data_IF_925718536235
#
_entry.id   IF_925718536235
#
_cell.length_a   1.000
_cell.length_b   1.000
_cell.length_c   1.000
_cell.angle_alpha   90.00
_cell.angle_beta   90.00
_cell.angle_gamma   90.00
#
_symmetry.space_group_name_H-M   'P 1'
#
loop_
_entity.id
_entity.type
_entity.pdbx_description
1 polymer ?
#
# COMPACT_ATOMS: atom_id res chain seq x y z
N UNK A 1 -0.86 -5.60 -26.66
CA UNK A 1 -1.91 -5.66 -26.03
C UNK A 1 -2.71 -7.01 -26.31
N UNK A 2 -3.14 -7.56 -25.04
CA UNK A 2 -4.20 -8.34 -25.26
C UNK A 2 -5.15 -8.16 -24.46
N UNK A 3 -6.74 -8.99 -24.67
CA UNK A 3 -7.50 -8.88 -23.72
C UNK A 3 -8.13 -10.35 -23.82
N UNK A 4 -8.84 -10.16 -22.42
CA UNK A 4 -9.87 -11.56 -22.07
C UNK A 4 -11.49 -11.07 -21.38
N UNK A 5 -12.31 -11.97 -22.34
CA UNK A 5 -13.62 -11.61 -21.29
C UNK A 5 -14.13 -11.83 -20.05
N UNK A 6 -15.16 -10.86 -19.46
CA UNK A 6 -14.97 -11.46 -17.64
C UNK A 6 -15.65 -12.26 -17.54
N UNK A 7 -16.07 -13.14 -18.25
CA UNK A 7 -16.39 -14.63 -17.54
C UNK A 7 -15.92 -15.61 -18.03
N UNK A 8 -14.38 -15.10 -18.94
CA UNK A 8 -13.12 -16.03 -18.54
C UNK A 8 -12.16 -15.81 -17.46
N UNK A 9 -12.13 -15.14 -16.57
CA UNK A 9 -11.56 -14.35 -15.65
C UNK A 9 -11.24 -15.85 -14.25
N UNK A 10 -12.17 -16.90 -14.19
CA UNK A 10 -12.06 -17.88 -13.62
C UNK A 10 -11.12 -18.80 -13.85
N UNK A 11 -10.99 -18.90 -15.67
CA UNK A 11 -10.27 -19.51 -15.90
C UNK A 11 -8.68 -19.32 -16.09
N UNK A 12 -8.34 -18.01 -15.89
CA UNK A 12 -7.52 -17.04 -15.69
C UNK A 12 -6.83 -17.28 -14.45
N UNK A 13 -8.09 -16.83 -13.44
CA UNK A 13 -7.04 -17.14 -11.75
C UNK A 13 -6.52 -18.58 -11.81
N UNK A 14 -7.33 -19.49 -12.20
CA UNK A 14 -7.03 -20.97 -12.55
C UNK A 14 -5.94 -21.14 -12.55
N UNK A 15 -5.55 -21.05 -14.21
CA UNK A 15 -4.03 -21.26 -15.16
C UNK A 15 -2.80 -20.23 -14.01
N UNK A 16 -3.15 -19.28 -13.40
CA UNK A 16 -1.83 -18.45 -12.24
C UNK A 16 -1.42 -19.46 -11.43
N UNK A 17 -2.62 -19.94 -10.77
CA UNK A 17 -2.64 -20.52 -9.47
C UNK A 17 -2.05 -21.98 -9.88
N UNK A 18 -2.29 -22.73 -11.00
CA UNK A 18 -1.43 -24.01 -11.02
C UNK A 18 0.05 -23.64 -11.15
N UNK A 19 0.63 -22.88 -11.01
CA UNK A 19 2.08 -22.66 -11.28
C UNK A 19 2.88 -21.66 -9.78
N UNK A 20 1.85 -20.87 -9.35
CA UNK A 20 2.33 -19.74 -8.59
C UNK A 20 1.25 -19.23 -7.56
N UNK A 21 1.65 -18.65 -6.35
CA UNK A 21 0.54 -18.39 -5.00
C UNK A 21 -0.29 -17.13 -6.32
N UNK A 22 -1.18 -17.28 -5.87
CA UNK A 22 -2.26 -15.69 -6.67
C UNK A 22 -3.32 -15.45 -4.96
N UNK A 23 -2.82 -14.23 -5.15
CA UNK A 23 -3.55 -12.91 -4.51
C UNK A 23 -4.53 -12.76 -5.04
N UNK A 24 -5.49 -12.04 -4.66
CA UNK A 24 -7.25 -11.56 -5.21
C UNK A 24 -7.83 -10.67 -4.00
N UNK A 25 -8.30 -9.30 -4.29
CA UNK A 25 -9.67 -8.98 -3.60
C UNK A 25 -10.72 -10.09 -3.15
N UNK A 26 -10.70 -10.95 -2.12
CA UNK A 26 -11.62 -11.77 -1.99
C UNK A 26 -12.98 -11.01 -0.64
N UNK A 27 -13.94 -10.89 -1.07
CA UNK A 27 -14.58 -10.74 0.16
C UNK A 27 -15.20 -12.11 0.98
N UNK A 28 -15.21 -11.72 2.73
CA UNK A 28 -15.08 -12.51 3.64
C UNK A 28 -15.89 -11.78 4.90
N UNK A 29 -17.18 -12.30 5.02
CA UNK A 29 -18.25 -11.45 6.16
C UNK A 29 -18.53 -10.44 5.41
N UNK A 30 -18.40 -9.56 4.18
CA UNK A 30 -18.86 -8.55 3.96
C UNK A 30 -17.65 -7.74 3.73
N UNK A 31 -16.62 -8.07 4.38
CA UNK A 31 -15.27 -7.40 3.82
C UNK A 31 -14.30 -8.13 2.62
N UNK A 32 -14.41 -6.51 2.19
CA UNK A 32 -12.66 -7.75 1.12
C UNK A 32 -11.47 -6.93 1.48
N UNK A 33 -10.70 -8.00 1.70
CA UNK A 33 -9.45 -7.27 1.48
C UNK A 33 -8.37 -9.23 0.54
N UNK A 34 -7.53 -8.55 0.18
CA UNK A 34 -6.48 -9.78 -0.19
C UNK A 34 -6.17 -10.66 0.21
N UNK A 35 -6.27 -11.79 -0.62
CA UNK A 35 -5.95 -13.22 0.40
C UNK A 35 -5.72 -14.04 -0.75
N UNK A 36 -5.27 -15.14 -0.47
CA UNK A 36 -4.87 -16.51 -1.25
C UNK A 36 -5.85 -16.60 -2.00
N UNK A 37 -5.83 -17.09 -3.72
CA UNK A 37 -7.40 -17.82 -4.28
C UNK A 37 -7.39 -18.84 -3.89
N UNK A 38 -8.96 -19.45 -4.01
CA UNK A 38 -8.78 -20.90 -4.01
C UNK A 38 -10.41 -20.94 -5.23
N UNK A 39 -10.60 -22.35 -5.34
CA UNK A 39 -12.38 -22.03 -6.30
C UNK A 39 -13.34 -21.70 -5.42
N UNK A 40 -13.65 -21.51 -4.71
CA UNK A 40 -14.37 -20.88 -4.14
C UNK A 40 -14.49 -19.64 -3.48
N UNK A 41 -13.02 -18.61 -3.73
CA UNK A 41 -13.07 -17.41 -3.79
C UNK A 41 -14.28 -17.04 -4.10
N UNK A 42 -14.71 -15.73 -3.19
CA UNK A 42 -15.79 -14.55 -4.08
C UNK A 42 -14.63 -13.14 -3.82
N UNK A 43 -14.33 -13.72 -5.03
CA UNK A 43 -13.54 -12.59 -6.12
C UNK A 43 -14.35 -11.36 -5.71
N UNK A 44 -13.75 -9.96 -5.94
CA UNK A 44 -14.15 -8.90 -6.11
C UNK A 44 -13.39 -7.82 -6.55
N UNK A 45 -13.50 -8.09 -7.71
CA UNK A 45 -12.33 -7.05 -8.25
C UNK A 45 -13.02 -5.28 -8.63
N UNK A 46 -14.31 -5.34 -8.53
CA UNK A 46 -15.33 -4.03 -8.56
C UNK A 46 -15.24 -3.41 -7.32
N UNK A 47 -14.53 -4.09 -6.17
CA UNK A 47 -14.29 -2.91 -5.07
C UNK A 47 -12.60 -2.15 -5.39
N UNK A 48 -13.15 -1.27 -5.28
CA UNK A 48 -12.03 0.04 -5.76
C UNK A 48 -10.85 0.30 -4.29
N UNK A 49 -11.27 -0.43 -3.33
CA UNK A 49 -10.56 -0.04 -2.05
C UNK A 49 -10.83 -1.31 -0.82
N UNK A 50 -9.70 -2.11 -1.03
CA UNK A 50 -9.67 -3.20 0.33
C UNK A 50 -9.76 -2.48 1.42
N UNK A 51 -10.39 -3.10 2.56
CA UNK A 51 -9.82 -2.48 3.75
C UNK A 51 -8.36 -2.39 4.18
N UNK A 52 -7.78 -3.27 4.24
CA UNK A 52 -6.32 -3.26 4.64
C UNK A 52 -5.67 -3.46 2.96
N UNK A 53 -4.32 -2.50 2.79
CA UNK A 53 -3.88 -2.24 1.31
C UNK A 53 -3.37 -3.79 1.20
N UNK A 54 -2.97 -4.29 0.15
CA UNK A 54 -2.14 -5.32 -0.78
C UNK A 54 -0.67 -5.57 -0.06
N UNK A 55 -0.26 -4.24 0.60
CA UNK A 55 1.10 -4.20 0.99
C UNK A 55 1.60 -5.25 1.60
N UNK A 56 0.52 -6.41 2.66
CA UNK A 56 0.88 -7.77 3.52
C UNK A 56 1.35 -8.73 2.73
N UNK A 57 1.18 -8.47 1.21
CA UNK A 57 1.77 -9.61 0.38
C UNK A 57 3.45 -9.58 0.39
N UNK A 58 4.00 -8.15 -0.02
CA UNK A 58 5.20 -7.80 0.20
C UNK A 58 5.77 -7.43 2.14
N UNK A 59 4.86 -6.85 2.68
CA UNK A 59 5.74 -6.75 4.16
C UNK A 59 4.39 -7.57 5.02
N UNK A 60 4.75 -8.02 5.03
CA UNK A 60 3.09 -9.34 5.93
C UNK A 60 2.80 -8.63 7.52
N UNK A 61 2.31 -8.78 7.95
CA UNK A 61 1.49 -7.87 9.04
C UNK A 61 2.67 -8.71 10.51
N UNK A 62 2.50 -10.07 10.00
CA UNK A 62 3.44 -10.15 11.21
C UNK A 62 4.58 -11.73 10.26
N UNK A 63 5.47 -11.34 11.02
CA UNK A 63 6.74 -12.71 10.21
C UNK A 63 7.30 -12.85 10.60
N UNK A 64 7.76 -14.18 10.88
CA UNK A 64 8.99 -14.99 11.83
C UNK A 64 10.38 -14.73 11.25
N UNK A 65 11.33 -14.55 12.04
CA UNK A 65 12.86 -14.13 11.36
C UNK A 65 13.63 -15.29 11.78
N UNK A 66 13.56 -15.50 12.89
CA UNK A 66 14.69 -17.02 13.49
C UNK A 66 13.42 -17.41 14.50
N UNK A 67 14.09 -18.99 14.92
CA UNK A 67 13.90 -19.14 16.13
C UNK A 67 15.38 -20.06 16.33
N UNK A 68 15.07 -19.61 18.10
CA UNK A 68 15.97 -20.37 18.88
C UNK A 68 15.50 -21.15 19.67
N UNK A 69 16.50 -22.75 19.50
CA UNK A 69 16.51 -23.78 20.36
C UNK A 69 17.53 -23.70 21.49
N UNK A 70 16.51 -24.61 22.35
CA UNK A 70 17.36 -25.06 23.60
C UNK A 70 17.26 -26.54 24.19
N UNK A 71 18.46 -27.08 23.69
CA UNK A 71 18.81 -28.80 24.22
C UNK A 71 20.30 -28.42 25.54
N UNK A 72 19.48 -28.53 26.72
CA UNK A 72 20.10 -28.36 27.70
C UNK A 72 20.76 -27.11 27.96
N UNK A 73 22.48 -27.19 27.44
CA UNK A 73 22.76 -25.45 27.28
C UNK A 73 23.58 -25.47 26.20
N UNK A 74 22.81 -25.96 25.04
CA UNK A 74 23.66 -25.75 23.86
C UNK A 74 21.83 -24.93 23.41
N UNK A 75 22.60 -23.85 22.34
CA UNK A 75 21.23 -22.78 21.71
C UNK A 75 21.54 -23.10 20.29
N UNK A 76 21.15 -23.78 19.47
CA UNK A 76 20.93 -23.28 18.58
C UNK A 76 19.53 -22.55 17.27
N UNK A 77 20.66 -21.28 16.56
CA UNK A 77 19.86 -20.32 16.04
C UNK A 77 19.37 -21.23 14.77
N UNK A 78 17.65 -21.24 14.08
CA UNK A 78 17.21 -21.71 12.92
C UNK A 78 16.77 -20.32 12.33
N UNK A 79 17.17 -19.69 11.63
CA UNK A 79 16.70 -18.46 10.47
C UNK A 79 15.32 -19.08 9.97
N UNK A 80 14.36 -18.18 9.46
CA UNK A 80 13.01 -18.81 8.86
C UNK A 80 13.79 -18.37 7.32
N UNK A 81 13.15 -19.71 6.57
CA UNK A 81 13.08 -19.72 5.26
C UNK A 81 12.58 -18.44 4.63
N UNK A 82 14.04 -17.96 3.71
CA UNK A 82 12.84 -16.39 2.71
C UNK A 82 11.69 -17.12 1.62
N UNK A 83 11.27 -16.14 1.12
CA UNK A 83 9.99 -16.75 0.56
C UNK A 83 10.67 -16.37 -1.34
N UNK A 84 10.93 -17.35 -1.48
CA UNK A 84 11.67 -18.16 -3.12
C UNK A 84 10.64 -18.61 -4.36
N UNK A 85 9.50 -18.59 -3.44
CA UNK A 85 8.00 -19.13 -4.52
C UNK A 85 7.66 -17.83 -5.14
N UNK A 86 7.75 -18.22 -5.87
CA UNK A 86 6.62 -16.93 -6.88
C UNK A 86 5.66 -16.56 -6.71
N UNK A 87 5.03 -15.51 -6.81
CA UNK A 87 2.97 -15.47 -6.78
C UNK A 87 2.90 -13.97 -7.40
N UNK A 88 1.32 -13.46 -7.23
CA UNK A 88 0.81 -13.09 -8.03
C UNK A 88 -0.21 -12.34 -7.44
N UNK A 89 -0.04 -10.81 -7.54
CA UNK A 89 -0.76 -9.72 -6.51
C UNK A 89 -1.70 -9.38 -7.65
N UNK A 90 -3.07 -9.63 -8.01
CA UNK A 90 -3.69 -9.04 -9.03
C UNK A 90 -4.58 -8.15 -8.42
N UNK A 91 -4.95 -7.27 -9.37
CA UNK A 91 -6.07 -6.25 -9.25
C UNK A 91 -5.19 -5.18 -8.14
N UNK A 92 -4.28 -5.14 -7.91
CA UNK A 92 -3.49 -3.53 -7.12
C UNK A 92 -3.95 -2.33 -7.79
N UNK A 93 -4.58 -1.52 -6.97
CA UNK A 93 -4.77 -0.24 -7.87
C UNK A 93 -3.85 0.93 -7.83
N UNK A 94 -3.33 1.93 -8.25
CA UNK A 94 -1.83 2.87 -8.92
C UNK A 94 -1.70 3.34 -7.68
N UNK A 95 -2.45 3.82 -6.95
CA UNK A 95 -1.91 4.01 -5.56
C UNK A 95 -1.65 3.13 -4.25
N UNK A 96 -1.79 1.72 -4.60
CA UNK A 96 -0.98 0.62 -3.58
C UNK A 96 0.17 0.31 -4.31
N UNK A 97 0.35 0.63 -5.27
CA UNK A 97 1.67 0.18 -6.38
C UNK A 97 2.65 1.47 -5.75
N UNK A 98 2.12 2.62 -6.22
CA UNK A 98 3.17 3.65 -5.16
C UNK A 98 3.16 3.33 -3.93
N UNK A 99 2.70 2.67 -2.62
CA UNK A 99 2.64 2.53 -1.51
C UNK A 99 3.98 1.67 -1.55
N UNK A 100 3.69 0.56 -2.42
CA UNK A 100 4.76 -0.47 -2.92
C UNK A 100 6.63 0.04 -2.90
N UNK A 101 6.39 1.14 -4.03
CA UNK A 101 7.72 1.98 -4.28
C UNK A 101 8.16 2.73 -3.02
N UNK A 102 7.18 3.26 -1.97
CA UNK A 102 7.72 4.05 -0.93
C UNK A 102 8.20 2.84 0.07
N UNK A 103 7.68 1.66 0.07
CA UNK A 103 8.33 0.48 0.79
C UNK A 103 9.87 0.51 0.47
N UNK A 104 9.79 0.19 -1.18
CA UNK A 104 11.43 -0.24 -1.68
C UNK A 104 12.17 0.78 -0.59
N UNK A 105 11.98 2.14 -1.25
CA UNK A 105 12.71 3.16 -0.91
C UNK A 105 13.54 3.00 0.54
N UNK A 106 12.56 2.04 1.62
CA UNK A 106 12.89 2.07 2.70
C UNK A 106 13.73 0.86 3.18
N UNK A 107 13.05 -0.28 2.30
CA UNK A 107 13.60 -1.85 2.71
C UNK A 107 14.35 -2.48 1.82
N UNK A 108 14.48 -1.38 0.58
CA UNK A 108 16.00 -2.37 -0.33
C UNK A 108 16.98 -1.21 -0.20
N UNK A 109 17.11 0.05 0.59
CA UNK A 109 18.01 0.49 1.10
C UNK A 109 19.30 -0.30 2.16
N UNK A 110 20.39 -0.01 2.14
CA UNK A 110 21.29 -0.55 2.51
C UNK A 110 21.21 0.02 4.28
N UNK A 111 21.09 -0.78 5.13
CA UNK A 111 21.17 -2.40 4.99
C UNK A 111 20.14 -2.88 3.93
N UNK A 112 20.06 -3.60 3.06
CA UNK A 112 18.35 -4.26 2.71
C UNK A 112 17.90 -5.33 3.31
N UNK A 113 16.72 -5.33 3.70
CA UNK A 113 15.81 -6.21 4.69
C UNK A 113 15.64 -7.30 3.41
N UNK A 114 16.62 -8.43 3.84
CA UNK A 114 16.23 -10.02 2.62
C UNK A 114 15.48 -10.25 2.85
N UNK A 115 13.79 -10.21 3.84
CA UNK A 115 12.81 -10.82 3.86
C UNK A 115 12.35 -10.31 2.64
N UNK A 116 11.80 -8.69 2.75
CA UNK A 116 10.94 -7.87 1.94
C UNK A 116 11.94 -7.69 0.13
N UNK A 117 12.97 -8.05 0.05
CA UNK A 117 13.60 -8.24 -1.45
C UNK A 117 13.35 -9.79 -1.24
N UNK A 118 13.36 -10.56 -1.35
CA UNK A 118 12.71 -11.81 -1.78
C UNK A 118 11.87 -11.65 -2.30
N UNK A 119 10.59 -10.94 -1.75
CA UNK A 119 9.19 -11.25 -1.95
C UNK A 119 9.03 -10.31 -3.12
N UNK A 120 9.65 -8.64 -3.32
CA UNK A 120 9.94 -8.20 -3.97
C UNK A 120 10.71 -8.48 -5.41
N UNK A 121 11.41 -9.19 -5.15
CA UNK A 121 12.08 -10.41 -6.30
C UNK A 121 10.87 -11.50 -6.87
N UNK A 122 10.00 -12.19 -6.59
CA UNK A 122 9.33 -13.43 -6.50
C UNK A 122 7.86 -12.97 -6.69
N UNK A 123 7.77 -11.83 -6.64
CA UNK A 123 6.08 -10.99 -6.37
C UNK A 123 5.90 -10.28 -7.93
N UNK A 124 5.13 -10.31 -8.56
CA UNK A 124 4.29 -9.83 -10.15
C UNK A 124 3.66 -9.08 -9.39
N UNK A 125 3.13 -8.15 -9.95
CA UNK A 125 2.05 -7.36 -9.94
C UNK A 125 1.25 -6.81 -10.51
N UNK A 126 -0.30 -7.42 -10.56
CA UNK A 126 -1.20 -6.94 -11.91
C UNK A 126 -1.62 -6.06 -11.18
N UNK A 127 -1.94 -4.99 -12.04
CA UNK A 127 -2.44 -3.08 -11.69
C UNK A 127 -3.59 -4.12 -12.38
N UNK A 128 -4.70 -3.45 -11.67
CA UNK A 128 -6.35 -2.78 -12.36
C UNK A 128 -6.62 -1.24 -12.42
N UNK A 129 -6.54 -0.71 -13.01
CA UNK A 129 -7.00 0.94 -13.02
C UNK A 129 -8.33 1.02 -12.58
N UNK A 130 -8.45 2.22 -11.87
CA UNK A 130 -9.50 2.78 -11.07
C UNK A 130 -10.78 2.86 -11.96
N UNK A 131 -12.05 2.50 -12.19
CA UNK A 131 -12.88 2.79 -12.89
C UNK A 131 -13.94 3.66 -12.35
N UNK A 132 -13.83 3.90 -11.17
CA UNK A 132 -15.12 4.56 -10.44
C UNK A 132 -14.88 5.03 -9.28
N UNK A 133 -12.80 6.33 -9.11
CA UNK A 133 -12.77 6.91 -8.24
C UNK A 133 -14.32 7.00 -6.91
N UNK A 134 -13.27 6.87 -5.94
CA UNK A 134 -14.34 7.57 -4.61
C UNK A 134 -14.34 8.60 -3.92
N UNK A 135 -15.17 9.47 -3.86
CA UNK A 135 -14.73 10.69 -2.96
C UNK A 135 -13.45 10.87 -1.74
N UNK A 136 -13.02 10.14 -1.18
CA UNK A 136 -12.06 10.15 -0.15
C UNK A 136 -10.88 9.89 -1.25
N UNK A 137 -10.60 10.04 -2.15
CA UNK A 137 -9.64 9.55 -3.38
C UNK A 137 -8.94 11.14 -3.87
N UNK A 138 -7.74 10.90 -3.10
CA UNK A 138 -6.95 12.07 -3.83
C UNK A 138 -5.29 11.80 -4.56
N UNK A 139 -5.29 10.81 -4.98
CA UNK A 139 -4.12 10.24 -5.62
C UNK A 139 -2.95 11.15 -6.35
N UNK A 140 -4.34 11.81 -7.36
CA UNK A 140 -3.87 12.82 -8.35
C UNK A 140 -2.87 14.05 -7.22
N UNK A 141 -3.34 14.44 -6.00
CA UNK A 141 -2.46 15.35 -5.80
C UNK A 141 -1.04 15.12 -5.43
N UNK A 142 -0.39 13.37 -5.22
CA UNK A 142 0.97 13.06 -5.06
C UNK A 142 1.03 12.72 -6.72
N UNK A 143 0.77 12.98 -7.94
CA UNK A 143 1.21 12.70 -8.94
C UNK A 143 0.63 11.13 -9.65
N UNK A 144 -0.03 11.08 -8.84
CA UNK A 144 -0.52 9.12 -9.04
C UNK A 144 -1.62 9.14 -10.27
N UNK A 145 -1.41 8.77 -11.46
CA UNK A 145 -2.53 8.34 -12.56
C UNK A 145 -3.26 7.02 -12.33
N UNK A 146 -4.36 7.29 -11.87
CA UNK A 146 -5.36 6.17 -11.27
C UNK A 146 -5.79 5.36 -12.72
N UNK A 147 -5.76 5.82 -13.77
CA UNK A 147 -6.16 5.05 -15.18
C UNK A 147 -4.84 4.45 -15.77
N UNK A 148 -3.95 5.05 -15.66
CA UNK A 148 -2.76 4.35 -16.41
C UNK A 148 -1.67 3.96 -14.92
N UNK A 149 -2.16 2.69 -14.38
CA UNK A 149 -1.25 1.86 -13.14
C UNK A 149 0.17 1.39 -13.93
N UNK A 150 1.44 1.70 -12.90
CA UNK A 150 2.45 1.25 -13.74
C UNK A 150 2.87 0.43 -13.04
N UNK A 151 3.06 -0.99 -13.46
CA UNK A 151 3.21 -2.42 -12.48
C UNK A 151 3.53 -3.33 -13.91
N UNK A 152 4.03 -4.51 -13.24
CA UNK A 152 4.31 -5.73 -14.64
C UNK A 152 3.51 -6.05 -15.63
N UNK A 153 2.32 -5.65 -14.62
CA UNK A 153 0.85 -6.10 -15.88
C UNK A 153 0.06 -4.99 -15.28
N UNK A 154 -0.79 -3.73 -16.49
CA UNK A 154 -1.65 -2.99 -16.23
C UNK A 154 -2.95 -3.61 -17.04
N UNK A 155 -4.06 -3.65 -16.51
CA UNK A 155 -5.24 -4.18 -17.30
C UNK A 155 -6.37 -2.82 -16.33
N UNK A 156 -6.93 -2.98 -17.42
CA UNK A 156 -8.42 -2.03 -17.33
C UNK A 156 -9.87 -2.85 -18.00
N UNK A 157 -10.58 -3.00 -16.97
CA UNK A 157 -12.18 -3.28 -17.37
C UNK A 157 -12.74 -2.68 -17.96
N UNK A 158 -13.45 -2.64 -19.25
CA UNK A 158 -14.00 -2.11 -20.18
C UNK A 158 -15.26 -3.06 -21.03
N UNK A 159 -16.52 -2.54 -20.82
CA UNK A 159 -17.12 -3.10 -21.84
C UNK A 159 -17.48 -4.49 -21.19
N UNK A 160 -17.41 -5.25 -20.64
CA UNK A 160 -17.17 -6.48 -20.46
C UNK A 160 -15.72 -7.59 -20.37
N UNK A 161 -15.05 -6.60 -20.83
CA UNK A 161 -13.76 -7.22 -21.23
C UNK A 161 -12.29 -6.78 -20.26
N UNK A 162 -11.80 -7.43 -20.14
CA UNK A 162 -10.26 -6.98 -19.28
C UNK A 162 -9.19 -6.66 -20.32
N UNK A 163 -8.62 -6.48 -20.47
CA UNK A 163 -7.56 -5.35 -21.47
C UNK A 163 -6.64 -5.66 -20.72
N UNK A 164 -5.42 -6.21 -21.53
CA UNK A 164 -3.97 -6.53 -20.80
C UNK A 164 -2.75 -6.09 -21.35
N UNK A 165 -1.96 -5.20 -20.54
CA UNK A 165 -0.20 -4.69 -20.54
C UNK A 165 0.28 -4.77 -19.93
N UNK A 166 1.42 -5.72 -20.80
CA UNK A 166 2.62 -6.32 -19.51
C UNK A 166 3.86 -5.60 -20.52
N UNK A 167 4.63 -4.38 -19.79
CA UNK A 167 5.26 -3.86 -19.87
C UNK A 167 6.76 -3.97 -19.36
N UNK A 168 7.12 -4.82 -18.52
CA UNK A 168 8.29 -5.94 -17.63
C UNK A 168 8.24 -7.18 -17.94
N UNK A 169 9.53 -7.94 -18.15
CA UNK A 169 9.79 -8.77 -18.40
C UNK A 169 8.86 -10.14 -17.09
N UNK A 170 8.68 -9.71 -16.17
CA UNK A 170 8.04 -10.37 -15.33
C UNK A 170 6.53 -10.17 -15.59
N UNK A 171 6.26 -9.47 -16.09
CA UNK A 171 4.62 -9.48 -17.19
C UNK A 171 4.35 -10.32 -18.40
N UNK A 172 5.68 -9.64 -19.15
CA UNK A 172 5.88 -10.91 -20.24
C UNK A 172 5.54 -12.38 -19.91
N UNK A 173 6.61 -12.49 -19.27
CA UNK A 173 6.77 -14.27 -18.52
C UNK A 173 5.17 -14.61 -18.00
N UNK A 174 4.61 -13.82 -17.29
CA UNK A 174 3.24 -14.42 -17.22
C UNK A 174 2.37 -14.27 -17.65
N UNK A 175 2.23 -13.12 -18.89
CA UNK A 175 1.51 -12.74 -19.79
C UNK A 175 1.86 -14.21 -21.09
N UNK A 176 2.90 -15.05 -21.58
CA UNK A 176 3.27 -16.26 -21.81
C UNK A 176 2.14 -17.12 -21.22
N UNK A 177 2.58 -17.19 -20.46
CA UNK A 177 2.02 -18.41 -19.23
C UNK A 177 0.71 -18.52 -19.26
N UNK A 178 -0.36 -17.70 -19.63
CA UNK A 178 -1.32 -17.41 -19.95
C UNK A 178 -2.17 -17.29 -21.42
N UNK A 179 -1.10 -17.26 -22.14
CA UNK A 179 -1.52 -17.14 -24.00
C UNK A 179 -2.87 -17.42 -24.49
N UNK A 180 -2.77 -18.48 -23.58
CA UNK A 180 -3.61 -19.37 -24.56
C UNK A 180 -5.44 -19.04 -24.26
N UNK A 181 -5.45 -18.06 -23.05
CA UNK A 181 -6.81 -17.41 -22.58
C UNK A 181 -6.91 -15.96 -23.17
N UNK A 182 -5.70 -15.64 -23.47
CA UNK A 182 -5.62 -14.20 -24.56
C UNK A 182 -5.88 -13.96 -25.50
N UNK A 183 -6.52 -13.11 -26.50
CA UNK A 183 -6.73 -12.65 -27.58
C UNK A 183 -6.12 -11.42 -28.11
N UNK A 184 -5.47 -10.93 -28.60
CA UNK A 184 -4.74 -9.95 -29.21
C UNK A 184 -5.87 -8.85 -29.26
N UNK A 185 -5.29 -7.55 -28.75
CA UNK A 185 -6.92 -6.25 -28.56
C UNK A 185 -6.20 -5.69 -30.41
N UNK A 186 -6.85 -5.08 -30.70
CA UNK A 186 -6.71 -4.64 -32.28
C UNK A 186 -7.12 -2.73 -31.86
N UNK A 187 -7.26 -1.96 -33.21
CA UNK A 187 -7.23 -0.88 -32.99
C UNK A 187 -8.49 0.17 -32.47
N UNK A 188 -9.41 -0.68 -32.83
CA UNK A 188 -10.66 -0.30 -31.87
C UNK A 188 -10.45 -0.18 -30.68
N UNK A 189 -10.12 -1.48 -30.11
CA UNK A 189 -10.02 -1.69 -28.57
C UNK A 189 -9.04 -0.73 -27.80
N UNK A 190 -7.71 -0.09 -28.52
CA UNK A 190 -7.30 0.93 -28.36
C UNK A 190 -7.61 2.59 -27.91
N UNK A 191 -8.98 2.91 -29.22
CA UNK A 191 -9.59 3.88 -28.98
C UNK A 191 -11.10 3.76 -27.80
N UNK A 192 -11.55 2.23 -27.21
CA UNK A 192 -12.01 2.15 -25.87
C UNK A 192 -11.33 2.68 -24.78
N UNK A 193 -10.08 1.89 -24.80
CA UNK A 193 -9.22 2.17 -23.97
C UNK A 193 -8.77 3.50 -23.33
N UNK A 194 -8.36 4.37 -24.47
CA UNK A 194 -8.40 5.49 -24.36
C UNK A 194 -9.16 6.85 -23.95
N UNK A 195 -10.50 5.94 -24.56
CA UNK A 195 -12.13 6.63 -23.66
C UNK A 195 -11.97 6.48 -22.29
N UNK A 196 -11.92 5.23 -22.16
CA UNK A 196 -12.31 4.98 -20.54
C UNK A 196 -11.20 5.56 -19.74
N UNK A 197 -9.95 5.45 -20.01
CA UNK A 197 -8.69 6.32 -19.38
C UNK A 197 -8.60 7.93 -19.30
N UNK A 198 -9.86 8.62 -20.13
CA UNK A 198 -9.74 10.00 -20.37
C UNK A 198 -11.20 10.43 -19.22
N UNK A 199 -12.37 8.95 -19.54
CA UNK A 199 -13.16 9.30 -18.77
C UNK A 199 -13.27 8.99 -16.79
N UNK A 200 -11.90 8.20 -16.66
CA UNK A 200 -11.24 8.04 -15.41
C UNK A 200 -11.12 9.32 -14.48
N UNK A 201 -9.95 10.07 -15.39
CA UNK A 201 -9.30 11.64 -15.33
C UNK A 201 -10.29 12.51 -15.36
N UNK A 202 -11.49 12.23 -16.26
CA UNK A 202 -12.59 13.43 -15.70
C UNK A 202 -13.25 13.42 -14.64
N UNK A 203 -13.57 12.24 -13.73
CA UNK A 203 -13.94 11.87 -12.87
C UNK A 203 -12.80 12.06 -11.28
N UNK A 204 -11.86 12.11 -11.62
CA UNK A 204 -10.66 12.42 -10.56
C UNK A 204 -10.68 14.03 -10.09
N UNK A 205 -10.44 14.50 -11.61
CA UNK A 205 -10.36 16.03 -11.69
C UNK A 205 -11.97 16.93 -10.55
N UNK A 206 -12.74 15.94 -10.68
CA UNK A 206 -13.92 16.74 -9.85
C UNK A 206 -14.13 16.34 -8.48
N UNK A 207 -13.08 15.15 -7.86
CA UNK A 207 -13.08 14.91 -6.12
C UNK A 207 -12.93 15.54 -5.41
N UNK A 208 -13.48 16.05 -4.58
CA UNK A 208 -13.61 16.42 -3.62
C UNK A 208 -11.81 17.05 -2.91
N UNK A 209 -11.20 16.19 -3.32
CA UNK A 209 -9.81 17.05 -2.58
C UNK A 209 -8.95 16.97 -4.22
N UNK A 210 -9.26 16.93 -5.41
CA UNK A 210 -8.65 16.51 -6.29
C UNK A 210 -7.72 17.96 -6.25
N UNK A 211 -8.02 19.18 -5.86
CA UNK A 211 -7.27 20.52 -5.51
C UNK A 211 -6.39 21.10 -4.24
N UNK A 212 -6.18 19.93 -3.41
CA UNK A 212 -5.62 19.79 -2.27
C UNK A 212 -4.26 20.33 -2.17
N UNK A 213 -3.58 21.52 -1.93
CA UNK A 213 -2.62 21.96 -2.15
C UNK A 213 -1.48 21.40 -1.14
N UNK A 214 0.02 20.96 -2.26
CA UNK A 214 0.70 20.87 -1.12
C UNK A 214 1.82 21.71 -1.23
N UNK A 215 1.73 22.78 -1.55
CA UNK A 215 2.43 24.00 -1.11
C UNK A 215 3.19 24.17 0.25
N UNK A 216 4.32 24.31 0.40
CA UNK A 216 4.95 24.72 2.02
C UNK A 216 5.48 22.57 2.29
N UNK A 217 4.91 22.37 1.78
CA UNK A 217 4.48 20.76 2.54
C UNK A 217 5.98 20.13 1.96
N UNK A 218 7.42 20.66 1.88
CA UNK A 218 8.45 19.49 1.96
C UNK A 218 9.68 19.78 3.02
N UNK A 219 10.47 19.56 2.51
CA UNK A 219 11.65 19.15 3.56
C UNK A 219 12.56 20.51 4.13
N UNK A 220 12.13 22.07 3.48
CA UNK A 220 12.76 22.78 3.62
C UNK A 220 11.68 23.67 4.57
N UNK A 221 10.58 23.27 4.74
CA UNK A 221 9.64 23.61 5.94
C UNK A 221 9.76 22.87 6.96
N UNK A 222 10.73 22.38 7.17
CA UNK A 222 10.82 20.99 8.43
C UNK A 222 10.36 22.33 10.02
N UNK A 223 11.45 23.64 9.97
CA UNK A 223 11.19 23.55 11.24
C UNK A 223 10.15 24.14 11.74
N UNK A 224 9.43 25.14 10.63
CA UNK A 224 7.90 25.91 10.54
C UNK A 224 6.81 25.08 11.05
N UNK A 225 6.68 23.81 9.95
CA UNK A 225 5.82 22.88 9.99
C UNK A 225 5.77 22.36 11.08
N UNK A 226 7.20 21.86 11.93
CA UNK A 226 7.28 21.16 13.36
C UNK A 226 6.82 21.87 14.24
N UNK A 227 6.94 23.34 14.38
CA UNK A 227 7.18 24.64 15.43
C UNK A 227 5.44 25.24 15.30
N UNK A 228 4.54 25.06 14.20
CA UNK A 228 3.46 25.27 14.45
C UNK A 228 2.38 25.20 15.62
N UNK A 229 1.67 26.28 15.97
CA UNK A 229 0.38 26.17 17.11
C UNK A 229 -0.59 25.34 16.48
N UNK A 230 -0.75 24.85 15.08
CA UNK A 230 -1.98 24.49 14.89
C UNK A 230 -2.05 23.14 14.88
N UNK A 231 -0.73 22.38 15.72
CA UNK A 231 -0.49 20.98 15.99
C UNK A 231 -1.60 21.21 17.55
N UNK A 232 -1.75 22.09 17.89
CA UNK A 232 -2.27 21.97 19.73
C UNK A 232 -3.80 22.09 19.73
N UNK A 233 -4.50 22.43 18.77
CA UNK A 233 -5.83 22.11 18.31
C UNK A 233 -5.77 20.30 17.05
N UNK A 234 -5.03 20.15 16.71
CA UNK A 234 -5.63 19.39 15.61
C UNK A 234 -5.23 18.17 15.97
N UNK A 235 -4.39 18.04 17.65
CA UNK A 235 -4.23 16.44 17.38
C UNK A 235 -5.84 16.11 18.75
N UNK A 236 -5.92 17.32 19.31
CA UNK A 236 -7.18 16.80 20.45
C UNK A 236 -8.13 15.93 20.47
N UNK A 237 -8.68 15.52 19.03
CA UNK A 237 -10.15 14.82 18.85
C UNK A 237 -9.15 13.32 18.03
N UNK A 238 -8.06 13.15 18.39
CA UNK A 238 -7.44 12.04 18.21
C UNK A 238 -7.72 11.27 19.18
N UNK A 239 -8.18 9.87 18.38
CA UNK A 239 -8.20 8.53 19.77
C UNK A 239 -6.60 7.80 19.67
N UNK A 240 -5.72 8.32 18.89
CA UNK A 240 -4.70 7.30 18.86
C UNK A 240 -4.73 6.13 18.63
N UNK A 241 -6.21 5.19 17.84
CA UNK A 241 -6.05 3.95 17.73
C UNK A 241 -5.10 3.74 16.92
N UNK A 242 -4.47 4.14 15.88
CA UNK A 242 -3.75 3.64 14.77
C UNK A 242 -4.01 3.69 13.77
N UNK A 243 -5.57 3.38 13.22
CA UNK A 243 -5.92 2.79 12.75
C UNK A 243 -5.65 3.05 11.24
N UNK A 244 -5.32 4.57 11.31
CA UNK A 244 -4.75 4.82 10.02
C UNK A 244 -3.33 4.66 9.43
N UNK A 245 -2.83 4.23 10.20
CA UNK A 245 -1.42 3.57 9.89
C UNK A 245 -1.48 1.99 9.52
N UNK A 246 -2.39 1.68 9.93
CA UNK A 246 -2.36 -0.14 9.73
C UNK A 246 -3.48 -0.10 8.06
N UNK A 247 -4.25 1.18 8.08
CA UNK A 247 -4.78 0.51 6.67
C UNK A 247 -3.82 1.11 5.22
N UNK A 248 -3.04 2.30 6.18
CA UNK A 248 -1.85 2.92 5.14
C UNK A 248 -1.09 1.60 3.97
N UNK A 249 -1.06 2.22 3.07
CA UNK A 249 -0.22 1.66 2.07
C UNK A 249 1.47 1.81 2.36
N UNK A 250 1.47 2.88 2.60
CA UNK A 250 3.04 3.55 3.52
C UNK A 250 3.49 3.25 4.55
N UNK A 251 2.90 2.77 5.05
CA UNK A 251 3.06 3.21 6.45
C UNK A 251 4.24 1.40 6.84
N UNK A 252 4.98 1.51 6.89
CA UNK A 252 6.32 0.70 7.50
C UNK A 252 6.56 0.57 9.12
N UNK A 253 5.82 1.09 9.91
CA UNK A 253 6.40 1.34 11.37
C UNK A 253 5.86 -0.63 11.74
N UNK A 254 7.61 -1.21 12.37
CA UNK A 254 7.13 -2.29 12.98
C UNK A 254 7.92 -2.70 14.16
N UNK A 255 7.63 -3.49 15.04
CA UNK A 255 8.02 -4.12 16.01
C UNK A 255 8.41 -5.28 16.31
N UNK A 256 9.69 -5.47 16.68
CA UNK A 256 10.89 -6.81 16.83
C UNK A 256 10.31 -7.47 18.16
N UNK A 257 9.68 -8.62 18.56
CA UNK A 257 9.38 -9.43 19.35
C UNK A 257 9.72 -10.93 19.20
N UNK A 258 10.05 -10.89 20.95
CA UNK A 258 10.34 -12.49 21.25
C UNK A 258 9.03 -13.17 21.47
N UNK A 259 8.83 -14.72 21.50
CA UNK A 259 7.30 -15.15 22.03
C UNK A 259 8.10 -16.73 22.58
N UNK A 260 8.31 -16.69 23.84
CA UNK A 260 9.11 -17.87 24.69
C UNK A 260 7.70 -19.11 24.56
N UNK A 261 8.28 -20.03 23.90
CA UNK A 261 7.12 -21.24 23.50
C UNK A 261 7.47 -22.48 24.43
N UNK A 262 7.71 -22.53 25.31
CA UNK A 262 8.68 -23.10 26.87
C UNK A 262 9.80 -24.24 26.35
N UNK A 263 10.01 -24.61 24.93
CA UNK A 263 10.82 -25.17 24.29
C UNK A 263 11.95 -24.21 23.32
N UNK A 264 11.95 -22.77 23.31
CA UNK A 264 12.92 -21.81 23.03
C UNK A 264 11.77 -20.63 22.82
N UNK A 265 12.64 -20.10 22.01
CA UNK A 265 11.75 -18.08 21.68
C UNK A 265 12.05 -18.11 19.97
N UNK A 266 10.75 -17.70 19.78
CA UNK A 266 10.83 -17.50 18.57
C UNK A 266 10.77 -15.91 18.51
N UNK A 267 11.65 -15.55 17.46
CA UNK A 267 11.85 -14.01 17.17
C UNK A 267 10.95 -13.41 15.50
N UNK A 268 9.90 -12.48 15.79
CA UNK A 268 8.99 -12.14 15.06
C UNK A 268 9.15 -10.46 14.91
N UNK A 269 9.03 -10.73 13.41
CA UNK A 269 8.36 -8.74 13.43
C UNK A 269 6.79 -8.73 13.30
N UNK A 270 6.37 -7.59 13.66
CA UNK A 270 4.83 -7.22 13.36
C UNK A 270 4.55 -5.81 13.28
N UNK A 271 3.57 -5.48 12.12
CA UNK A 271 3.72 -4.10 12.10
C UNK A 271 3.27 -3.40 13.67
N UNK A 272 3.36 -2.47 13.27
CA UNK A 272 3.10 -1.52 14.39
C UNK A 272 2.74 0.11 14.01
N UNK A 273 2.63 0.93 15.09
CA UNK A 273 2.06 2.60 15.19
C UNK A 273 2.81 3.65 15.71
N UNK A 274 3.40 4.47 14.25
CA UNK A 274 3.83 5.59 15.33
C UNK A 274 2.97 6.47 16.12
N UNK A 275 1.71 5.94 16.05
CA UNK A 275 0.76 6.86 17.13
C UNK A 275 0.83 5.86 18.46
N UNK A 276 1.23 5.10 18.48
CA UNK A 276 1.24 4.23 19.90
C UNK A 276 2.57 4.98 20.75
N UNK A 277 2.17 5.06 22.26
CA UNK A 277 3.22 5.04 22.89
C UNK A 277 4.57 4.39 23.00
N UNK A 278 4.97 3.25 22.85
CA UNK A 278 5.49 2.51 23.34
C UNK A 278 6.03 2.41 22.11
N UNK A 279 6.07 2.57 21.07
CA UNK A 279 6.31 2.51 19.62
C UNK A 279 8.01 2.89 19.52
N UNK A 280 8.17 3.95 20.28
CA UNK A 280 9.45 5.00 20.26
C UNK A 280 10.23 4.97 22.08
N UNK A 281 9.74 3.51 22.67
CA UNK A 281 10.00 3.58 24.06
C UNK A 281 11.64 3.01 24.15
N UNK A 282 12.60 2.86 24.49
CA UNK A 282 14.01 2.79 24.21
C UNK A 282 14.35 2.60 25.83
N UNK A 283 15.54 2.00 26.46
CA UNK A 283 16.03 1.47 27.69
C UNK A 283 16.46 2.77 28.45
N UNK A 284 16.42 3.82 28.22
CA UNK A 284 16.65 5.16 28.84
C UNK A 284 15.46 6.31 28.92
N UNK A 285 14.71 5.58 27.98
CA UNK A 285 13.04 6.99 27.79
C UNK A 285 12.18 7.02 27.05
N UNK A 286 11.62 7.61 26.34
CA UNK A 286 10.66 7.82 25.36
C UNK A 286 10.72 9.54 24.74
N UNK A 287 11.40 9.51 23.85
CA UNK A 287 11.34 10.61 23.08
C UNK A 287 9.92 11.30 22.70
N UNK A 288 8.98 10.70 22.53
CA UNK A 288 7.26 11.23 22.39
C UNK A 288 6.07 10.85 23.03
N UNK A 289 6.71 11.29 24.94
CA UNK A 289 6.22 11.08 25.39
C UNK A 289 4.32 11.86 25.70
N UNK A 290 4.12 12.42 24.33
CA UNK A 290 2.68 13.06 24.79
C UNK A 290 2.05 12.59 23.39
N UNK A 291 0.42 12.82 23.08
CA UNK A 291 -0.28 12.35 22.15
C UNK A 291 -0.07 13.31 20.64
N UNK A 292 0.15 14.54 21.51
CA UNK A 292 0.52 15.78 20.19
C UNK A 292 1.93 15.14 19.31
N UNK A 293 2.81 14.83 20.31
CA UNK A 293 4.02 14.32 19.52
C UNK A 293 4.00 13.12 18.62
N UNK A 294 3.30 11.84 18.38
CA UNK A 294 3.14 11.14 18.13
C UNK A 294 2.27 11.30 16.80
N UNK A 295 1.18 12.19 16.89
CA UNK A 295 0.14 12.90 15.83
C UNK A 295 1.03 13.44 15.04
N UNK A 296 1.98 14.13 15.19
CA UNK A 296 2.80 15.60 14.48
C UNK A 296 3.65 14.67 13.89
N UNK A 297 4.06 13.88 14.15
CA UNK A 297 5.46 13.14 13.60
C UNK A 297 4.62 12.18 12.54
N UNK A 298 3.38 11.64 12.92
CA UNK A 298 2.74 11.09 11.50
C UNK A 298 2.77 11.27 10.42
N UNK A 299 2.12 12.89 10.46
CA UNK A 299 2.00 13.91 9.44
C UNK A 299 3.41 14.41 8.63
N UNK A 300 4.85 14.90 9.44
CA UNK A 300 5.56 15.22 9.42
C UNK A 300 6.32 14.51 8.39
N UNK A 301 6.45 13.04 9.08
CA UNK A 301 6.95 11.37 8.13
C UNK A 301 6.29 12.14 7.00
N UNK A 302 4.78 11.42 6.63
CA UNK A 302 4.29 11.87 5.47
C UNK A 302 4.92 12.73 4.08
N UNK A 303 4.71 14.16 4.72
CA UNK A 303 4.79 15.51 3.80
C UNK A 303 6.04 15.82 3.83
N UNK A 304 7.18 16.04 4.98
CA UNK A 304 8.09 16.64 4.59
C UNK A 304 9.41 15.51 5.47
N UNK A 305 9.07 14.73 6.05
CA UNK A 305 10.76 13.91 6.25
C UNK A 305 11.29 12.93 5.44
N UNK A 306 10.13 12.75 5.22
CA UNK A 306 10.31 11.36 3.87
C UNK A 306 10.49 11.85 2.32
N UNK A 307 9.66 13.11 1.97
CA UNK A 307 10.36 13.48 0.75
C UNK A 307 11.81 14.43 0.72
N UNK A 308 12.29 14.68 1.69
CA UNK A 308 13.41 15.31 2.41
C UNK A 308 14.50 14.21 2.10
N UNK A 309 14.39 12.93 2.23
CA UNK A 309 14.90 12.15 2.17
C UNK A 309 15.21 11.19 0.98
N UNK A 310 13.58 11.33 0.25
CA UNK A 310 14.18 10.69 -1.21
C UNK A 310 13.54 11.48 -2.05
N UNK A 311 14.17 12.33 -2.10
CA UNK A 311 13.95 13.05 -3.94
C UNK A 311 12.71 13.81 -3.76
N UNK A 312 12.18 14.26 -2.93
CA UNK A 312 10.75 15.02 -3.15
C UNK A 312 9.73 13.98 -3.50
N UNK A 313 9.62 12.83 -3.07
CA UNK A 313 8.75 11.68 -2.94
C UNK A 313 7.99 11.42 -1.89
N UNK A 314 6.47 12.22 -1.44
CA UNK A 314 5.49 11.78 -0.56
C UNK A 314 5.57 10.48 0.10
N UNK A 315 5.75 10.34 1.06
CA UNK A 315 5.10 8.88 1.75
C UNK A 315 3.59 8.84 1.90
N UNK A 316 2.54 9.94 1.00
CA UNK A 316 1.08 9.88 1.07
C UNK A 316 0.86 9.54 -0.34
N UNK A 317 0.30 8.74 -0.72
CA UNK A 317 -0.65 8.20 -2.08
C UNK A 317 -1.74 8.63 -2.20
N UNK A 318 -2.67 9.48 -1.23
CA UNK A 318 -3.96 9.85 -1.47
C UNK A 318 -4.80 8.75 -1.80
N UNK A 319 -4.84 7.71 -0.97
CA UNK A 319 -5.87 6.26 -1.75
C UNK A 319 -7.17 6.60 -0.63
N UNK A 320 -7.19 7.57 0.00
CA UNK A 320 -8.16 7.84 1.09
C UNK A 320 -8.72 6.81 2.36
N UNK A 321 -8.30 5.83 2.30
CA UNK A 321 -8.20 4.79 3.36
C UNK A 321 -8.83 4.97 4.79
N UNK A 322 -7.48 6.33 5.22
CA UNK A 322 -7.49 6.73 6.30
C UNK A 322 -8.62 8.06 6.65
N UNK A 323 -8.80 8.28 5.58
CA UNK A 323 -10.08 9.51 5.80
C UNK A 323 -11.51 8.85 5.78
N UNK A 324 -11.68 7.30 5.11
CA UNK A 324 -12.81 6.75 5.49
C UNK A 324 -12.81 5.92 6.84
N UNK A 325 -11.92 5.20 7.55
CA UNK A 325 -11.34 4.61 8.86
C UNK A 325 -11.37 5.44 9.65
N UNK A 326 -11.14 6.83 9.27
CA UNK A 326 -10.96 7.20 11.05
C UNK A 326 -12.43 7.64 11.61
N UNK A 327 -12.18 7.01 12.76
CA UNK A 327 -13.71 6.91 13.60
C UNK A 327 -13.94 8.57 14.29
N UNK A 328 -13.04 9.46 13.97
CA UNK A 328 -12.65 11.00 14.75
C UNK A 328 -12.78 11.65 13.61
N UNK A 329 -13.10 11.35 12.17
CA UNK A 329 -13.13 12.19 11.16
C UNK A 329 -11.61 12.70 11.21
N UNK A 330 -10.61 12.43 11.93
CA UNK A 330 -9.31 13.39 11.77
C UNK A 330 -8.19 12.55 10.86
N UNK A 331 -8.15 13.56 9.25
CA UNK A 331 -6.87 12.44 8.66
C UNK A 331 -6.23 13.73 8.14
N UNK A 332 -5.52 12.82 7.00
CA UNK A 332 -4.38 13.94 6.84
C UNK A 332 -5.25 14.84 5.43
N UNK A 333 -6.34 14.98 5.16
CA UNK A 333 -6.79 16.17 4.30
C UNK A 333 -6.90 17.30 5.30
N UNK A 334 -7.70 16.68 6.22
CA UNK A 334 -7.64 17.80 7.46
C UNK A 334 -6.46 18.69 8.02
N UNK A 335 -5.62 17.78 7.88
CA UNK A 335 -4.56 18.46 8.53
C UNK A 335 -3.66 19.25 7.63
N UNK A 336 -3.49 18.66 6.37
CA UNK A 336 -3.48 19.86 4.80
C UNK A 336 -4.02 21.06 4.55
N UNK A 337 -5.15 21.28 4.83
CA UNK A 337 -6.51 22.11 5.07
C UNK A 337 -6.31 22.99 6.38
N UNK A 338 -5.87 22.42 7.23
CA UNK A 338 -5.82 23.49 8.53
C UNK A 338 -4.22 24.46 8.34
N UNK A 339 -3.50 23.72 7.61
CA UNK A 339 -1.89 24.70 7.66
C UNK A 339 -2.24 25.43 6.17
N UNK A 340 -3.52 25.20 5.10
CA UNK A 340 -3.39 26.27 4.18
C UNK A 340 -4.63 27.47 4.83
N UNK A 341 -5.22 27.43 5.64
CA UNK A 341 -6.06 28.61 6.21
C UNK A 341 -4.62 29.55 6.79
N UNK A 342 -3.81 28.81 7.35
CA UNK A 342 -2.88 29.78 8.40
C UNK A 342 -2.41 30.74 7.13
N UNK A 343 -2.13 30.12 6.26
CA UNK A 343 -1.01 30.69 4.96
C UNK A 343 -1.87 31.72 4.80
N UNK A 344 -2.87 31.49 4.39
CA UNK A 344 -3.98 32.68 3.82
C UNK A 344 -4.71 34.01 4.40
N UNK A 345 -4.04 33.57 6.04
CA UNK A 345 -4.12 35.34 6.57
C UNK A 345 -2.93 35.46 7.01
N UNK A 346 -1.62 35.50 6.29
CA UNK A 346 -0.95 36.64 6.15
C UNK A 346 -0.39 37.71 4.95
#
# INVERSE_FOLDING_TARGET
MYKIAKENLSALFQSIAENQELYLPVEVSGQVNYKAWTPDAKVSLETLKTVKSPKDAFFPQSENLYTVQRDGKKLSIQPEALKEQNFVVFGMKACDIQGVKVLDNVFLSDPVDSFYAARREHGTIVAMACHEPEESCFCKVFGIDCAEPAADVATWMVDGELYWKAPTDKGEALTKAVESLLTEADGTDAEKLETEKTAIRAIVEKLPYSDLSLEGWNGDALTEKFNSPVWEELYKPCLACGTCTFVCPTCQCYDIKDYDTGHGVKRYRCWDSCMYSDFTMMAHGNNRTSQLQRFRQRFMHKLVYYPANNNGMYSCVGCGRCVEKCPASLNIVKVIKAFEKQGGDK
#
